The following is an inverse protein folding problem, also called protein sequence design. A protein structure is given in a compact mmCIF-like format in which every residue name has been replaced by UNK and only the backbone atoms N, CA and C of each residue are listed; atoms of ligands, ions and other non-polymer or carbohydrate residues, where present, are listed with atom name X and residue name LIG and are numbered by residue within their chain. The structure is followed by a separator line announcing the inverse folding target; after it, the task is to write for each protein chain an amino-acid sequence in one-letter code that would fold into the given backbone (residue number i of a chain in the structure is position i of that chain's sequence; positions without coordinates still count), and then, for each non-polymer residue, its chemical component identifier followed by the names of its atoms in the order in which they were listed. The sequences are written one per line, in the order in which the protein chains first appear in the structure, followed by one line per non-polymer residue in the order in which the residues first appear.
data_IF_295758478737
#
_entry.id   IF_295758478737
#
_cell.length_a   1.000
_cell.length_b   1.000
_cell.length_c   1.000
_cell.angle_alpha   90.00
_cell.angle_beta   90.00
_cell.angle_gamma   90.00
#
_symmetry.space_group_name_H-M   'P 1'
#
loop_
_entity.id
_entity.type
_entity.pdbx_description
1 polymer ?
#
# COMPACT_ATOMS: atom_id res chain seq x y z
N UNK A 1 31.99 -9.82 48.21
CA UNK A 1 31.09 -10.02 47.48
C UNK A 1 30.41 -9.36 47.08
N UNK A 2 30.28 -8.58 45.53
CA UNK A 2 29.71 -7.51 45.20
C UNK A 2 28.34 -7.43 45.11
N UNK A 3 27.36 -6.70 45.31
CA UNK A 3 26.14 -6.14 44.99
C UNK A 3 26.22 -5.71 43.09
N UNK A 4 25.40 -5.85 42.09
CA UNK A 4 25.57 -4.88 40.87
C UNK A 4 24.51 -4.51 40.99
N UNK A 5 24.10 -3.07 40.46
CA UNK A 5 22.80 -2.77 40.36
C UNK A 5 22.59 -2.71 38.61
N UNK A 6 21.43 -3.15 38.75
CA UNK A 6 21.29 -3.10 37.30
C UNK A 6 20.39 -2.01 37.13
N UNK A 7 20.84 -0.90 36.59
CA UNK A 7 20.69 0.48 35.68
C UNK A 7 19.77 -0.21 34.53
N UNK A 8 18.23 0.43 35.08
CA UNK A 8 17.72 0.10 33.45
C UNK A 8 16.97 1.71 33.05
N UNK A 9 18.19 1.73 32.46
CA UNK A 9 17.57 3.42 30.89
C UNK A 9 16.80 2.45 30.10
N UNK A 10 15.75 2.79 30.39
CA UNK A 10 14.61 3.09 29.31
C UNK A 10 14.92 3.99 28.77
N UNK A 11 15.03 4.20 27.28
CA UNK A 11 15.21 5.84 26.53
C UNK A 11 13.65 5.75 26.48
N UNK A 12 13.54 7.23 26.43
CA UNK A 12 12.49 8.10 25.17
C UNK A 12 11.96 7.47 24.34
N UNK A 13 12.92 7.06 23.01
CA UNK A 13 12.62 6.64 21.76
C UNK A 13 12.64 4.92 22.28
N UNK A 14 13.11 4.10 22.62
CA UNK A 14 12.59 2.49 23.01
C UNK A 14 10.89 2.52 24.04
N UNK A 15 10.74 3.42 24.22
CA UNK A 15 8.97 3.37 24.62
C UNK A 15 8.28 3.92 23.50
N UNK A 16 8.73 4.98 22.40
CA UNK A 16 8.02 5.41 21.24
C UNK A 16 8.02 4.33 20.49
N UNK A 17 8.70 3.42 20.34
CA UNK A 17 8.90 2.37 19.09
C UNK A 17 7.81 1.36 19.50
N UNK A 18 7.53 0.88 20.53
CA UNK A 18 7.23 0.06 21.51
C UNK A 18 5.65 0.69 21.28
N UNK A 19 5.06 1.64 21.39
CA UNK A 19 3.74 2.13 20.86
C UNK A 19 3.54 2.14 19.72
N UNK A 20 4.22 2.55 18.81
CA UNK A 20 4.33 2.64 17.40
C UNK A 20 3.33 0.74 16.85
N UNK A 21 4.81 -0.07 17.15
CA UNK A 21 4.38 -1.31 16.93
C UNK A 21 3.06 -2.41 17.53
N UNK A 22 2.54 -2.35 18.68
CA UNK A 22 1.57 -2.73 18.97
C UNK A 22 -0.13 -2.61 17.67
N UNK A 23 -0.24 -1.49 17.26
CA UNK A 23 -1.48 -1.04 16.47
C UNK A 23 -1.07 -1.77 14.81
N UNK A 24 -0.12 -1.90 14.59
CA UNK A 24 0.42 -2.66 13.50
C UNK A 24 0.08 -4.30 13.29
N UNK A 25 0.69 -4.60 14.21
CA UNK A 25 0.57 -6.23 14.57
C UNK A 25 -1.04 -7.07 14.72
N UNK A 26 -1.73 -5.93 15.40
CA UNK A 26 -3.06 -6.63 15.50
C UNK A 26 -3.99 -6.98 14.10
N UNK A 27 -3.41 -6.71 12.94
CA UNK A 27 -4.55 -6.72 11.60
C UNK A 27 -3.77 -7.32 10.45
N UNK A 28 -2.06 -7.94 10.66
CA UNK A 28 -1.71 -8.84 9.62
C UNK A 28 -1.58 -9.92 10.20
N UNK A 29 -2.41 -10.48 10.43
CA UNK A 29 -2.54 -12.07 10.60
C UNK A 29 -1.85 -13.33 9.04
N UNK A 30 -0.47 -12.94 9.37
CA UNK A 30 0.66 -13.98 9.15
C UNK A 30 1.73 -13.70 9.26
N UNK A 31 2.27 -13.41 10.45
CA UNK A 31 3.90 -13.36 10.51
C UNK A 31 4.06 -14.70 9.87
N UNK A 32 5.31 -14.36 8.81
CA UNK A 32 6.29 -15.01 7.92
C UNK A 32 6.93 -16.37 8.55
N UNK A 33 7.04 -17.24 8.47
CA UNK A 33 7.50 -18.19 9.48
C UNK A 33 9.61 -17.62 9.08
N UNK A 34 9.79 -17.02 10.35
CA UNK A 34 11.18 -16.53 10.35
C UNK A 34 11.72 -15.46 10.72
N UNK A 35 10.68 -14.40 10.54
CA UNK A 35 11.12 -12.90 11.01
C UNK A 35 10.91 -12.77 12.65
N UNK A 36 11.40 -12.52 13.51
CA UNK A 36 11.01 -12.31 14.82
C UNK A 36 10.66 -10.71 14.80
N UNK A 37 9.82 -10.59 15.73
CA UNK A 37 9.07 -8.99 16.25
C UNK A 37 10.02 -8.37 16.10
N UNK A 38 11.13 -8.39 16.77
CA UNK A 38 12.49 -7.80 16.85
C UNK A 38 12.96 -7.26 15.64
N UNK A 39 13.12 -8.37 14.14
CA UNK A 39 13.99 -8.22 13.18
C UNK A 39 12.78 -7.44 12.03
N UNK A 40 11.72 -7.54 12.21
CA UNK A 40 10.68 -6.81 11.66
C UNK A 40 11.01 -5.12 11.67
N UNK A 41 10.70 -4.90 13.31
CA UNK A 41 10.90 -3.80 13.68
C UNK A 41 11.70 -2.98 13.45
N UNK A 42 13.36 -3.80 13.63
CA UNK A 42 14.75 -3.55 13.31
C UNK A 42 15.01 -3.17 12.39
N UNK A 43 13.77 -3.91 10.96
CA UNK A 43 14.47 -3.46 9.59
C UNK A 43 13.63 -1.98 9.26
N UNK A 44 12.44 -1.90 10.03
CA UNK A 44 11.62 -0.57 9.61
C UNK A 44 12.46 0.50 10.57
N UNK A 45 13.51 -0.15 11.14
CA UNK A 45 14.06 1.32 11.89
C UNK A 45 15.76 1.48 11.30
N UNK A 46 16.07 0.57 10.73
CA UNK A 46 17.44 0.18 10.12
C UNK A 46 17.41 0.87 8.96
N UNK A 47 16.36 0.87 8.16
CA UNK A 47 16.09 1.84 6.96
C UNK A 47 15.95 3.30 7.14
N UNK A 48 17.71 3.25 7.66
CA UNK A 48 17.70 5.05 7.74
C UNK A 48 17.62 5.70 6.71
N UNK A 49 16.80 5.42 5.89
CA UNK A 49 16.14 6.88 4.82
C UNK A 49 16.05 8.08 6.26
N UNK A 50 17.00 8.92 6.21
CA UNK A 50 16.63 10.05 6.12
C UNK A 50 15.81 11.02 5.54
N UNK A 51 14.66 10.92 5.84
CA UNK A 51 13.10 11.25 5.34
C UNK A 51 13.58 12.52 5.41
N UNK A 52 14.43 13.74 4.44
CA UNK A 52 14.20 14.82 3.89
C UNK A 52 12.99 14.73 3.82
N UNK A 53 11.66 15.21 4.69
CA UNK A 53 10.41 15.67 4.44
C UNK A 53 10.50 16.83 3.04
N UNK A 54 9.98 16.91 1.85
CA UNK A 54 9.58 17.89 1.58
C UNK A 54 7.83 18.50 1.10
N UNK A 55 7.62 19.40 1.72
CA UNK A 55 5.70 19.40 1.40
C UNK A 55 6.17 19.15 -0.16
N UNK A 56 6.89 19.31 -0.77
CA UNK A 56 6.47 19.36 -2.25
C UNK A 56 6.75 17.41 -2.87
N UNK A 57 7.05 16.53 -1.49
CA UNK A 57 6.59 15.18 -1.72
C UNK A 57 5.58 14.85 -2.38
N UNK A 58 4.51 15.30 -1.31
CA UNK A 58 3.04 14.91 -1.35
C UNK A 58 2.19 15.28 -2.26
N UNK A 59 2.20 16.77 -3.42
CA UNK A 59 1.80 17.32 -3.67
C UNK A 59 2.53 18.42 -4.53
N UNK A 60 2.38 18.66 -5.46
CA UNK A 60 2.99 20.18 -6.26
C UNK A 60 2.03 20.71 -7.18
N UNK A 61 1.97 22.53 -6.86
CA UNK A 61 1.35 23.43 -7.90
C UNK A 61 1.99 23.71 -9.04
N UNK A 62 1.64 23.43 -9.86
CA UNK A 62 2.39 23.59 -11.78
C UNK A 62 2.25 25.10 -11.36
N UNK A 63 2.45 25.87 -12.80
CA UNK A 63 2.81 27.09 -13.44
C UNK A 63 1.36 27.91 -13.37
N UNK A 64 0.71 26.83 -14.01
CA UNK A 64 -0.50 26.95 -14.22
C UNK A 64 -1.78 26.55 -13.16
N UNK A 65 -1.33 26.66 -11.82
CA UNK A 65 -2.01 26.66 -10.88
C UNK A 65 -2.76 25.25 -10.37
N UNK A 66 -2.29 24.25 -11.17
CA UNK A 66 -2.79 23.14 -11.30
C UNK A 66 -1.99 21.88 -9.81
N UNK A 67 -2.98 21.37 -9.44
CA UNK A 67 -2.54 20.74 -8.28
C UNK A 67 -2.38 19.33 -8.55
N UNK A 68 -0.66 18.48 -8.59
CA UNK A 68 -1.36 17.01 -8.97
C UNK A 68 -0.61 16.42 -7.01
N UNK A 69 -1.31 15.26 -6.96
CA UNK A 69 -1.34 15.10 -5.15
C UNK A 69 -0.60 13.79 -5.45
N UNK A 70 0.55 13.35 -4.90
CA UNK A 70 0.66 12.26 -5.33
C UNK A 70 0.37 11.08 -4.03
N UNK A 71 -0.20 9.86 -4.19
CA UNK A 71 -0.89 8.50 -3.82
C UNK A 71 -0.33 7.29 -3.80
N UNK A 72 0.64 7.62 -2.31
CA UNK A 72 1.38 5.92 -1.84
C UNK A 72 0.48 5.00 -1.52
N UNK A 73 -0.76 4.68 -2.02
CA UNK A 73 -1.93 3.62 -1.34
C UNK A 73 -2.53 2.99 -3.03
N UNK A 74 -2.65 2.22 -3.27
CA UNK A 74 -3.42 1.17 -4.26
C UNK A 74 -4.96 1.48 -4.36
N UNK A 75 -5.74 1.83 -5.35
CA UNK A 75 -6.89 2.41 -5.39
C UNK A 75 -7.94 0.61 -5.86
N UNK A 76 -8.55 0.57 -5.41
CA UNK A 76 -9.51 -1.12 -5.41
C UNK A 76 -10.92 -1.06 -5.88
N UNK A 77 -11.36 0.06 -5.82
CA UNK A 77 -12.88 0.61 -6.17
C UNK A 77 -13.20 1.41 -4.91
N UNK A 78 -12.04 1.62 -3.63
CA UNK A 78 -12.41 2.53 -2.25
C UNK A 78 -12.59 3.94 -2.40
N UNK A 79 -11.70 4.67 -3.35
CA UNK A 79 -11.71 5.90 -3.96
C UNK A 79 -10.93 6.36 -3.15
N UNK A 80 -9.61 6.10 -2.59
CA UNK A 80 -8.82 6.14 -1.55
C UNK A 80 -7.87 7.40 -2.11
N UNK A 81 -7.94 7.11 -3.41
CA UNK A 81 -6.65 8.68 -4.29
C UNK A 81 -7.49 9.75 -4.21
N UNK A 82 -8.78 9.87 -4.16
CA UNK A 82 -9.55 10.63 -4.49
C UNK A 82 -10.07 11.30 -2.93
N UNK A 83 -9.92 10.49 -1.76
CA UNK A 83 -10.33 10.76 -0.39
C UNK A 83 -8.68 11.64 -0.21
N UNK A 84 -7.79 10.83 -0.43
CA UNK A 84 -6.29 11.74 -0.01
C UNK A 84 -6.15 13.24 -0.87
N UNK A 85 -6.39 12.85 -1.86
CA UNK A 85 -6.30 14.49 -2.82
C UNK A 85 -7.65 15.38 -2.02
N UNK A 86 -8.51 15.10 -1.66
CA UNK A 86 -9.44 16.37 -1.05
C UNK A 86 -8.80 16.47 0.71
N UNK A 87 -7.87 15.47 0.82
CA UNK A 87 -7.29 16.04 2.47
C UNK A 87 -6.72 17.33 1.71
N UNK A 88 -5.65 17.03 1.38
CA UNK A 88 -4.46 18.02 0.62
C UNK A 88 -5.28 19.04 0.34
N UNK A 89 -5.95 19.16 -1.11
CA UNK A 89 -6.51 20.25 -1.58
C UNK A 89 -7.71 21.21 -0.50
N UNK A 90 -8.56 20.50 0.53
CA UNK A 90 -9.26 20.76 1.49
C UNK A 90 -8.37 21.98 2.24
N UNK A 91 -6.72 21.57 2.72
CA UNK A 91 -5.92 22.47 3.39
C UNK A 91 -5.20 23.09 2.60
N UNK A 92 -4.95 22.84 1.63
CA UNK A 92 -3.68 23.74 0.43
C UNK A 92 -5.19 25.07 0.41
N UNK A 93 -6.52 25.00 0.23
CA UNK A 93 -7.48 25.98 -0.07
C UNK A 93 -7.43 25.85 -1.50
N UNK A 94 -7.16 24.97 -2.63
CA UNK A 94 -7.16 24.27 -3.62
C UNK A 94 -8.37 24.47 -4.17
N UNK A 95 -8.77 24.94 -5.62
CA UNK A 95 -9.84 24.67 -6.18
C UNK A 95 -10.22 22.98 -6.97
N UNK A 96 -10.86 22.22 -6.47
CA UNK A 96 -11.29 20.83 -6.77
C UNK A 96 -11.00 20.64 -8.20
N UNK A 97 -11.38 21.17 -8.98
CA UNK A 97 -11.15 21.14 -10.55
C UNK A 97 -9.74 21.56 -11.31
N UNK A 98 -8.81 21.63 -10.29
CA UNK A 98 -7.60 22.23 -10.66
C UNK A 98 -6.33 20.79 -9.99
N UNK A 99 -7.39 19.93 -9.33
CA UNK A 99 -6.85 18.85 -8.65
C UNK A 99 -6.63 17.81 -9.40
N UNK A 100 -5.66 16.57 -9.47
CA UNK A 100 -5.32 15.52 -10.36
C UNK A 100 -4.31 14.81 -9.63
N UNK A 101 -4.66 13.60 -9.54
CA UNK A 101 -3.94 12.21 -8.63
C UNK A 101 -2.32 11.83 -9.44
N UNK A 102 -1.70 11.47 -9.24
CA UNK A 102 -0.46 10.54 -9.50
C UNK A 102 0.09 8.70 -8.78
N UNK A 103 -0.57 7.80 -8.73
CA UNK A 103 -0.32 7.08 -8.04
C UNK A 103 1.03 6.78 -8.26
N UNK A 104 2.04 6.76 -7.27
CA UNK A 104 3.62 6.74 -7.24
C UNK A 104 4.16 5.18 -7.44
N UNK A 105 5.71 5.16 -7.87
CA UNK A 105 6.33 3.97 -7.69
C UNK A 105 6.32 3.70 -6.32
N UNK A 106 7.60 2.31 -6.10
CA UNK A 106 8.12 1.84 -4.92
C UNK A 106 9.29 2.23 -4.35
N UNK A 107 9.24 3.74 -5.32
CA UNK A 107 10.60 4.89 -4.40
C UNK A 107 10.64 4.56 -3.14
N UNK A 108 11.46 4.02 -2.33
CA UNK A 108 11.66 4.82 -0.66
C UNK A 108 11.22 6.02 -0.17
N UNK A 109 11.03 6.78 -1.03
CA UNK A 109 11.07 8.38 -0.57
C UNK A 109 9.65 8.60 -0.31
N UNK A 110 8.41 7.72 -0.65
CA UNK A 110 7.54 7.39 -0.32
C UNK A 110 7.06 6.80 0.97
N UNK A 111 8.20 6.65 1.51
CA UNK A 111 7.38 5.90 3.02
C UNK A 111 7.53 4.38 2.19
N UNK A 112 6.51 3.93 3.47
CA UNK A 112 5.84 2.11 3.64
C UNK A 112 4.47 2.25 2.65
N UNK A 113 4.48 1.65 1.89
CA UNK A 113 2.96 1.25 1.25
C UNK A 113 2.48 0.33 1.42
N UNK A 114 1.16 0.24 1.93
CA UNK A 114 0.15 -0.66 2.33
C UNK A 114 -0.97 -0.06 2.27
N UNK A 115 -1.74 -0.52 1.54
CA UNK A 115 -3.53 -0.39 1.73
C UNK A 115 -4.19 -1.58 1.92
N UNK A 116 -4.51 -1.74 3.22
CA UNK A 116 -5.28 -2.31 4.15
C UNK A 116 -5.57 -1.97 5.49
N UNK A 117 -6.63 -2.40 6.44
CA UNK A 117 -6.80 -2.71 7.30
C UNK A 117 -8.03 -1.27 7.50
N UNK A 118 -8.35 -0.71 6.55
CA UNK A 118 -9.24 0.59 6.83
C UNK A 118 -7.88 2.18 7.15
N UNK A 119 -6.67 1.27 7.14
CA UNK A 119 -5.68 2.15 7.60
C UNK A 119 -5.03 3.42 6.62
N UNK A 120 -5.57 3.46 5.15
CA UNK A 120 -5.14 4.91 3.75
C UNK A 120 -4.98 5.81 4.51
N UNK A 121 -6.44 6.39 5.05
CA UNK A 121 -7.18 7.31 5.55
C UNK A 121 -6.77 7.89 6.45
N UNK A 122 -7.38 6.91 7.95
CA UNK A 122 -6.85 6.98 9.13
C UNK A 122 -5.19 7.27 9.38
N UNK A 123 -4.43 6.76 8.96
CA UNK A 123 -3.01 6.95 9.38
C UNK A 123 -2.06 7.98 8.31
N UNK A 124 -2.74 8.75 7.63
CA UNK A 124 -2.14 9.63 6.28
C UNK A 124 -2.30 11.01 6.73
N UNK A 125 -4.07 10.96 7.28
CA UNK A 125 -4.80 12.03 7.39
C UNK A 125 -3.90 13.55 7.77
N UNK A 126 -3.59 13.10 9.29
CA UNK A 126 -2.57 14.30 9.84
C UNK A 126 -1.39 14.79 8.96
N UNK A 127 -1.03 14.26 8.42
CA UNK A 127 0.37 14.31 7.60
C UNK A 127 0.23 14.90 6.61
N UNK A 128 -1.10 14.48 5.68
CA UNK A 128 -1.22 15.28 4.23
C UNK A 128 -2.00 16.59 4.72
N UNK A 129 -2.88 16.79 6.20
CA UNK A 129 -3.35 17.96 6.57
C UNK A 129 -2.37 18.91 6.61
N UNK A 130 -1.29 17.96 7.52
CA UNK A 130 -0.37 19.21 7.64
C UNK A 130 0.85 19.47 6.54
N UNK A 131 0.61 18.72 5.37
CA UNK A 131 1.66 19.50 4.15
C UNK A 131 0.48 20.41 3.25
N UNK A 132 -0.38 19.85 3.26
CA UNK A 132 -1.32 20.91 2.95
C UNK A 132 -1.64 22.63 3.25
N UNK A 133 -1.66 22.57 4.72
CA UNK A 133 -1.21 23.96 5.48
C UNK A 133 -0.10 24.30 5.35
N UNK A 134 1.36 23.63 4.95
CA UNK A 134 2.36 23.91 4.78
C UNK A 134 2.37 24.71 3.29
N UNK A 135 1.68 24.26 2.47
CA UNK A 135 1.51 24.76 0.99
C UNK A 135 0.56 26.01 1.32
N UNK A 136 -0.16 26.18 2.12
CA UNK A 136 -1.12 27.56 2.41
C UNK A 136 -0.75 28.54 2.94
N UNK A 137 0.58 28.27 3.84
CA UNK A 137 1.09 29.08 4.12
C UNK A 137 1.97 29.85 3.66
N UNK A 138 2.72 28.95 2.21
CA UNK A 138 3.65 29.48 1.14
C UNK A 138 2.86 30.44 0.45
N UNK A 139 1.82 29.82 -0.27
CA UNK A 139 0.84 30.39 -1.20
C UNK A 139 0.29 31.89 -0.41
N UNK A 140 -0.21 31.52 1.02
CA UNK A 140 -0.73 32.83 1.57
C UNK A 140 0.19 33.99 1.29
N UNK A 141 1.10 33.41 1.89
CA UNK A 141 2.61 34.72 2.19
C UNK A 141 3.18 35.23 0.71
N UNK A 142 3.11 34.48 -0.05
CA UNK A 142 3.56 35.11 -1.05
C UNK A 142 2.77 35.72 -1.81
N UNK A 143 1.35 35.62 -2.11
CA UNK A 143 0.09 35.98 -2.85
C UNK A 143 -0.41 37.46 -1.82
N UNK A 144 0.22 37.46 -0.74
CA UNK A 144 -0.34 38.71 -0.10
C UNK A 144 0.76 39.46 -0.19
N UNK A 145 2.25 39.10 -0.29
CA UNK A 145 3.36 39.78 -0.53
C UNK A 145 2.95 40.97 -1.88
N UNK A 146 2.40 39.84 -3.23
CA UNK A 146 2.05 40.04 -4.72
C UNK A 146 0.61 41.60 -4.22
N UNK A 147 -0.13 40.96 -3.38
CA UNK A 147 -1.05 41.88 -3.42
C UNK A 147 -0.90 43.35 -2.15
N UNK A 148 0.42 43.71 -1.86
CA UNK A 148 1.02 44.32 -0.88
C UNK A 148 0.28 44.68 0.59
N UNK A 149 -0.46 43.19 0.50
CA UNK A 149 -0.78 43.00 2.13
C UNK A 149 -0.28 42.29 3.05
N UNK A 150 -0.88 41.97 4.30
CA UNK A 150 -0.21 41.57 5.72
C UNK A 150 -0.74 39.99 5.26
N UNK A 151 0.17 38.74 5.20
CA UNK A 151 -0.51 37.09 5.63
C UNK A 151 -1.73 37.30 6.08
N UNK A 152 -1.79 37.42 7.74
CA UNK A 152 -2.84 37.91 8.26
C UNK A 152 -4.03 38.54 7.71
N UNK A 153 -4.18 38.72 7.01
CA UNK A 153 -4.96 39.63 6.20
C UNK A 153 -5.58 39.28 5.14
N UNK A 154 -4.95 38.05 4.59
CA UNK A 154 -5.15 37.11 3.35
C UNK A 154 -5.88 36.00 3.78
N UNK A 155 -6.65 35.58 3.01
CA UNK A 155 -7.30 34.31 3.02
C UNK A 155 -6.88 33.41 1.58
N UNK A 156 -7.31 31.89 1.87
CA UNK A 156 -7.03 31.38 0.45
C UNK A 156 -8.12 30.29 0.72
N UNK A 157 -8.43 30.55 -0.68
CA UNK A 157 -9.92 29.63 -1.21
C UNK A 157 -9.61 29.71 -2.98
N UNK A 158 -10.47 28.27 -3.15
CA UNK A 158 -10.78 28.06 -4.13
C UNK A 158 -9.33 28.00 -5.24
N UNK A 159 -8.27 27.93 -5.12
CA UNK A 159 -7.05 28.42 -5.45
C UNK A 159 -6.29 30.31 -5.47
N UNK A 160 -7.14 30.79 -5.08
CA UNK A 160 -6.84 31.82 -5.12
C UNK A 160 -6.39 32.60 -3.23
N UNK A 161 -5.55 33.65 -3.55
CA UNK A 161 -5.43 34.42 -2.61
C UNK A 161 -5.52 35.45 -2.56
N UNK A 162 -6.04 36.24 -1.27
CA UNK A 162 -7.47 37.52 -1.81
C UNK A 162 -6.82 38.10 -0.57
N UNK A 163 -6.75 39.78 -0.31
CA UNK A 163 -6.60 40.66 0.46
C UNK A 163 -7.18 41.89 -0.08
N UNK A 164 -7.38 42.96 0.87
CA UNK A 164 -7.97 44.39 0.34
C UNK A 164 -8.88 44.29 -1.01
N UNK A 165 -9.70 43.37 -1.42
CA UNK A 165 -10.71 42.84 -2.39
C UNK A 165 -10.16 42.55 -3.04
N UNK A 166 -8.75 42.62 -3.44
CA UNK A 166 -7.99 42.28 -4.84
C UNK A 166 -7.41 40.71 -4.49
N UNK A 167 -7.55 40.15 -5.75
CA UNK A 167 -7.04 38.33 -5.53
C UNK A 167 -6.17 38.02 -6.62
N UNK A 168 -5.00 37.19 -6.55
CA UNK A 168 -4.01 36.94 -6.87
C UNK A 168 -3.97 35.12 -6.84
N UNK A 169 -4.41 34.67 -8.01
CA UNK A 169 -4.32 32.96 -8.29
C UNK A 169 -3.08 32.02 -8.08
N UNK A 170 -3.19 31.10 -7.55
CA UNK A 170 -2.15 29.89 -7.37
C UNK A 170 -1.04 29.93 -8.60
N UNK A 171 -1.50 29.98 -10.09
CA UNK A 171 -0.86 30.41 -10.92
C UNK A 171 0.23 31.51 -11.10
N UNK A 172 -0.40 32.74 -10.68
CA UNK A 172 0.42 34.01 -11.07
C UNK A 172 1.61 33.89 -9.50
N UNK A 173 1.07 33.22 -7.84
CA UNK A 173 1.83 33.39 -7.16
C UNK A 173 3.24 32.37 -7.77
N UNK A 174 2.93 31.01 -8.16
CA UNK A 174 3.75 30.12 -8.25
C UNK A 174 5.06 30.85 -9.81
N UNK A 175 4.14 31.73 -10.26
CA UNK A 175 5.00 32.41 -11.84
C UNK A 175 5.84 33.39 -11.09
N UNK A 176 5.24 34.06 -9.81
CA UNK A 176 5.82 35.42 -9.95
C UNK A 176 6.48 35.47 -8.31
N UNK A 177 5.63 34.98 -7.45
CA UNK A 177 5.99 34.89 -5.99
C UNK A 177 6.93 33.89 -5.23
N UNK A 178 7.67 34.34 -4.40
CA UNK A 178 8.54 33.68 -3.63
C UNK A 178 8.20 32.31 -2.60
N UNK A 179 8.14 31.23 -3.41
CA UNK A 179 7.66 29.88 -3.30
C UNK A 179 8.72 29.14 -1.95
N UNK A 180 10.14 29.96 -2.54
CA UNK A 180 11.29 28.86 -1.62
C UNK A 180 11.49 28.65 -0.35
N UNK A 181 10.72 28.98 0.36
CA UNK A 181 10.07 28.61 2.04
C UNK A 181 9.72 26.87 1.80
N UNK A 182 10.81 26.58 2.64
CA UNK A 182 10.77 24.85 3.22
C UNK A 182 10.76 25.21 4.84
N UNK A 183 10.29 23.78 5.29
CA UNK A 183 9.97 23.53 6.81
C UNK A 183 10.59 22.13 6.82
N UNK A 184 11.21 21.90 8.47
CA UNK A 184 11.74 21.16 8.59
C UNK A 184 10.45 19.89 8.90
N UNK A 185 10.98 18.78 9.84
CA UNK A 185 9.80 18.02 10.00
C UNK A 185 9.29 18.22 10.80
N UNK A 186 10.03 18.75 12.45
CA UNK A 186 8.87 19.45 13.51
C UNK A 186 8.62 20.44 13.22
N UNK A 187 8.69 21.31 12.24
CA UNK A 187 7.82 22.29 11.47
C UNK A 187 5.94 21.90 11.10
N UNK A 188 6.49 20.87 10.00
CA UNK A 188 5.31 20.42 9.64
C UNK A 188 4.25 19.62 10.24
N UNK A 189 5.46 18.80 11.62
CA UNK A 189 4.67 18.35 12.72
C UNK A 189 3.29 19.17 13.17
N UNK A 190 4.09 20.20 13.58
CA UNK A 190 2.97 21.61 14.14
C UNK A 190 2.24 22.39 13.43
N UNK A 191 2.23 22.13 11.92
CA UNK A 191 1.04 23.00 11.63
C UNK A 191 -0.02 22.61 11.57
N UNK A 192 -0.29 23.74 12.08
CA UNK A 192 -2.41 23.91 12.31
C UNK A 192 -3.28 23.29 10.89
N UNK A 193 -3.81 22.53 11.08
CA UNK A 193 -4.65 21.92 10.54
C UNK A 193 -6.11 22.18 10.22
N UNK A 194 -7.07 22.70 9.65
CA UNK A 194 -8.17 23.29 9.63
C UNK A 194 -9.20 22.66 10.55
N UNK A 195 -9.56 23.62 11.18
CA UNK A 195 -11.02 22.75 12.25
C UNK A 195 -12.17 22.19 10.97
N UNK A 196 -12.78 21.16 11.92
CA UNK A 196 -13.57 20.78 10.96
C UNK A 196 -14.83 21.39 10.26
N UNK A 197 -15.22 22.88 11.19
CA UNK A 197 -16.10 23.26 10.46
C UNK A 197 -15.76 24.33 8.95
N UNK A 198 -14.35 24.55 9.37
CA UNK A 198 -13.58 25.36 7.46
C UNK A 198 -13.23 24.35 6.74
N UNK A 199 -13.68 23.59 6.84
CA UNK A 199 -12.88 22.62 5.51
C UNK A 199 -14.66 22.47 4.25
N UNK A 200 -14.11 22.58 3.17
CA UNK A 200 -14.62 23.09 2.16
C UNK A 200 -14.74 21.30 1.26
N UNK A 201 -14.36 21.02 1.29
CA UNK A 201 -13.94 19.52 0.57
C UNK A 201 -14.32 18.32 1.52
N UNK A 202 -13.50 18.49 2.29
CA UNK A 202 -13.88 16.82 2.91
C UNK A 202 -15.17 16.86 3.97
N UNK A 203 -16.06 15.73 3.48
CA UNK A 203 -17.27 15.21 4.03
C UNK A 203 -18.24 15.78 3.22
N UNK A 204 -17.85 16.90 2.56
CA UNK A 204 -18.82 17.56 1.08
C UNK A 204 -18.93 16.17 0.13
N UNK A 205 -20.24 16.75 -0.78
CA UNK A 205 -20.53 16.01 -1.75
C UNK A 205 -19.17 16.49 -2.98
N UNK A 206 -18.84 15.67 -2.97
CA UNK A 206 -17.70 16.41 -4.92
C UNK A 206 -17.58 15.09 -5.45
N UNK A 207 -16.88 15.30 -6.92
CA UNK A 207 -16.56 13.94 -7.79
C UNK A 207 -15.56 13.50 -7.50
N UNK A 208 -15.70 12.51 -7.17
CA UNK A 208 -14.41 11.51 -7.41
C UNK A 208 -13.71 10.96 -8.63
N UNK A 209 -11.96 11.51 -8.45
CA UNK A 209 -11.02 11.85 -9.89
C UNK A 209 -11.13 10.53 -10.43
N UNK A 210 -11.60 9.42 -9.97
CA UNK A 210 -11.19 8.45 -10.51
C UNK A 210 -12.69 7.94 -11.14
N UNK A 211 -13.55 8.79 -10.74
CA UNK A 211 -15.10 7.92 -11.55
C UNK A 211 -15.22 8.02 -13.22
N UNK A 212 -14.61 9.07 -13.69
CA UNK A 212 -14.98 9.64 -15.12
C UNK A 212 -14.38 8.56 -16.28
N UNK A 213 -13.21 8.12 -15.45
CA UNK A 213 -12.35 6.79 -16.66
C UNK A 213 -12.90 5.36 -16.21
N UNK A 214 -13.18 5.53 -15.04
CA UNK A 214 -13.48 3.97 -14.58
C UNK A 214 -14.88 3.56 -15.70
N UNK A 215 -16.30 4.84 -15.55
CA UNK A 215 -17.37 4.61 -15.80
C UNK A 215 -17.53 4.84 -17.56
N UNK A 216 -16.23 5.71 -18.05
CA UNK A 216 -16.11 5.79 -19.29
C UNK A 216 -15.21 4.48 -20.29
N UNK A 217 -14.71 3.92 -19.30
CA UNK A 217 -13.71 2.74 -20.24
C UNK A 217 -12.52 3.09 -20.57
N UNK A 218 -12.12 4.41 -19.46
CA UNK A 218 -10.57 4.90 -19.99
C UNK A 218 -9.86 4.32 -18.93
N UNK A 219 -10.19 4.00 -17.72
CA UNK A 219 -9.46 3.45 -16.65
C UNK A 219 -8.64 2.05 -17.07
N UNK A 220 -7.21 2.22 -17.34
CA UNK A 220 -6.44 1.19 -17.28
C UNK A 220 -6.16 0.45 -15.95
N UNK A 221 -5.99 -1.04 -16.36
CA UNK A 221 -6.20 -2.07 -15.08
C UNK A 221 -5.01 -2.87 -15.34
N UNK A 222 -4.47 -3.37 -14.74
CA UNK A 222 -3.07 -4.16 -14.49
C UNK A 222 -3.56 -5.18 -16.11
N UNK A 223 -4.33 -5.72 -15.79
CA UNK A 223 -4.74 -6.40 -17.22
C UNK A 223 -4.54 -5.92 -18.32
N UNK A 224 -4.85 -4.66 -18.85
CA UNK A 224 -5.15 -3.92 -20.18
C UNK A 224 -3.35 -3.17 -20.34
N UNK A 225 -2.43 -3.54 -19.66
CA UNK A 225 -1.07 -2.59 -19.63
C UNK A 225 -0.61 -3.84 -20.93
N UNK A 226 0.11 -3.22 -22.03
CA UNK A 226 1.17 -3.81 -22.92
C UNK A 226 2.11 -3.28 -22.98
N UNK A 227 3.04 -4.34 -23.81
CA UNK A 227 4.19 -3.79 -24.26
C UNK A 227 4.74 -4.69 -25.42
N UNK A 228 5.34 -3.79 -26.26
CA UNK A 228 5.84 -4.07 -26.84
C UNK A 228 7.03 -5.36 -27.83
N UNK A 229 6.42 -6.49 -28.07
CA UNK A 229 7.21 -7.62 -28.09
C UNK A 229 7.16 -8.39 -26.93
N UNK A 230 6.28 -8.62 -26.06
CA UNK A 230 5.67 -8.78 -24.91
C UNK A 230 5.21 -10.04 -25.19
N UNK A 231 5.32 -11.36 -24.37
CA UNK A 231 4.63 -12.73 -24.13
C UNK A 231 3.77 -12.68 -23.20
N UNK A 232 3.25 -13.88 -23.01
CA UNK A 232 2.23 -14.42 -22.62
C UNK A 232 2.47 -15.37 -21.60
N UNK A 233 2.25 -15.31 -20.36
CA UNK A 233 2.84 -16.35 -19.10
C UNK A 233 1.40 -16.87 -19.16
N UNK A 234 1.35 -18.46 -18.89
CA UNK A 234 0.15 -18.78 -18.23
C UNK A 234 0.33 -19.37 -16.53
N UNK A 235 0.26 -19.54 -15.81
CA UNK A 235 0.69 -20.11 -14.47
C UNK A 235 0.09 -21.88 -14.66
N UNK A 236 0.90 -22.66 -14.50
CA UNK A 236 0.04 -24.04 -14.25
C UNK A 236 0.01 -24.37 -12.25
N UNK A 237 -1.16 -24.00 -11.96
CA UNK A 237 -0.70 -24.35 -10.34
C UNK A 237 -0.59 -25.58 -9.62
N UNK A 238 0.32 -25.82 -8.69
CA UNK A 238 0.31 -26.89 -8.06
C UNK A 238 -1.03 -27.36 -7.30
N UNK A 239 -0.87 -28.61 -6.69
CA UNK A 239 -1.69 -29.28 -6.01
C UNK A 239 -1.84 -28.54 -4.54
N UNK A 240 -0.98 -27.86 -3.74
CA UNK A 240 -0.59 -27.46 -2.74
C UNK A 240 0.31 -26.31 -2.96
N UNK A 241 -0.13 -25.49 -1.98
CA UNK A 241 0.53 -24.31 -1.82
C UNK A 241 2.20 -24.16 -1.38
N UNK A 242 2.61 -24.83 -0.97
CA UNK A 242 3.86 -25.91 -0.13
C UNK A 242 3.91 -27.36 -0.09
N UNK A 243 5.10 -27.52 -0.55
CA UNK A 243 5.96 -28.63 -0.71
C UNK A 243 5.48 -29.56 -1.94
N UNK A 244 4.78 -29.04 -3.13
CA UNK A 244 4.78 -29.62 -4.47
C UNK A 244 5.96 -29.51 -5.33
N UNK A 245 6.23 -30.86 -5.75
CA UNK A 245 7.46 -30.75 -6.52
C UNK A 245 7.30 -31.58 -7.84
N UNK A 246 7.65 -31.31 -8.90
CA UNK A 246 7.15 -31.30 -10.33
C UNK A 246 7.98 -32.63 -10.69
N UNK A 247 7.45 -33.90 -11.00
CA UNK A 247 8.32 -35.30 -11.25
C UNK A 247 8.54 -35.13 -12.86
N UNK A 248 7.80 -34.35 -13.55
CA UNK A 248 7.52 -34.51 -15.02
C UNK A 248 6.74 -33.16 -15.98
N UNK A 249 6.97 -32.80 -16.48
CA UNK A 249 5.71 -31.79 -17.72
C UNK A 249 6.26 -32.82 -19.16
N UNK A 250 4.83 -32.88 -19.40
CA UNK A 250 4.69 -33.15 -21.11
C UNK A 250 3.82 -31.91 -21.58
N UNK A 251 5.00 -31.58 -22.57
CA UNK A 251 4.52 -29.88 -23.37
C UNK A 251 4.10 -30.56 -25.03
N UNK A 252 4.30 -32.13 -25.01
CA UNK A 252 3.60 -32.64 -26.51
C UNK A 252 2.75 -31.94 -27.79
N UNK A 253 1.96 -31.68 -26.55
CA UNK A 253 0.82 -31.26 -27.21
C UNK A 253 0.48 -30.09 -27.32
N UNK A 254 1.44 -29.35 -26.38
CA UNK A 254 0.80 -27.70 -26.94
C UNK A 254 2.43 -26.95 -27.78
N UNK A 255 3.26 -27.87 -28.17
CA UNK A 255 3.92 -27.38 -29.46
C UNK A 255 2.87 -27.92 -30.79
N UNK A 256 1.83 -28.47 -31.30
CA UNK A 256 1.22 -28.38 -32.24
C UNK A 256 0.03 -26.96 -32.16
N UNK A 257 0.45 -26.15 -30.78
CA UNK A 257 -0.44 -24.68 -31.45
C UNK A 257 0.42 -23.32 -31.55
N UNK A 258 -0.42 -23.02 -32.76
CA UNK A 258 0.53 -21.62 -33.31
C UNK A 258 0.75 -21.08 -32.19
N UNK A 259 1.75 -20.49 -31.62
CA UNK A 259 1.81 -18.92 -30.44
C UNK A 259 2.80 -19.94 -29.66
N UNK A 260 2.53 -21.28 -29.49
CA UNK A 260 3.57 -21.54 -28.46
C UNK A 260 5.04 -21.14 -28.50
N UNK A 261 5.56 -20.81 -27.12
CA UNK A 261 6.84 -20.91 -27.15
C UNK A 261 7.43 -21.93 -26.39
N UNK A 262 7.03 -22.34 -24.99
CA UNK A 262 7.81 -23.08 -24.42
C UNK A 262 6.90 -23.51 -23.12
N UNK A 263 7.44 -24.50 -22.50
CA UNK A 263 7.17 -24.71 -20.86
C UNK A 263 7.96 -24.68 -20.08
N UNK A 264 8.18 -23.92 -18.53
CA UNK A 264 9.32 -24.25 -17.81
C UNK A 264 8.69 -24.64 -16.62
N UNK A 265 9.40 -25.24 -15.60
CA UNK A 265 9.07 -25.19 -14.06
C UNK A 265 9.85 -24.38 -13.88
N UNK A 266 9.47 -23.52 -12.34
CA UNK A 266 9.86 -22.28 -12.32
C UNK A 266 10.91 -23.02 -10.77
N UNK A 267 11.98 -22.26 -11.12
CA UNK A 267 12.66 -22.06 -9.62
C UNK A 267 12.91 -21.15 -9.00
N UNK A 268 12.33 -21.03 -7.67
CA UNK A 268 11.97 -19.78 -7.03
C UNK A 268 13.03 -19.73 -5.38
N UNK A 269 14.19 -18.95 -5.88
CA UNK A 269 14.90 -19.16 -4.47
C UNK A 269 14.20 -18.77 -3.06
N UNK A 270 12.81 -18.21 -3.81
CA UNK A 270 12.57 -17.54 -2.16
C UNK A 270 11.50 -18.48 -1.46
N UNK A 271 11.32 -19.81 -2.14
CA UNK A 271 10.48 -20.84 -1.72
C UNK A 271 8.59 -20.69 -2.04
N UNK A 272 8.10 -19.64 -2.38
CA UNK A 272 6.81 -19.35 -2.16
C UNK A 272 6.19 -19.39 -3.22
N UNK A 273 7.01 -20.42 -4.45
CA UNK A 273 6.05 -20.69 -6.29
C UNK A 273 6.63 -22.13 -5.89
N UNK A 274 6.81 -23.06 -4.99
CA UNK A 274 7.19 -24.45 -5.08
C UNK A 274 6.27 -24.87 -5.91
N UNK A 275 7.14 -25.95 -7.04
CA UNK A 275 6.24 -27.25 -7.52
C UNK A 275 5.22 -26.14 -8.92
N UNK A 276 5.68 -24.80 -9.52
CA UNK A 276 4.98 -24.31 -10.22
C UNK A 276 5.29 -24.06 -11.37
N UNK A 277 5.00 -24.49 -12.37
CA UNK A 277 4.98 -24.40 -13.76
C UNK A 277 4.38 -23.16 -14.99
N UNK A 278 5.41 -22.31 -15.55
CA UNK A 278 4.39 -21.63 -16.68
C UNK A 278 4.41 -22.40 -18.03
N UNK A 279 3.21 -21.75 -18.85
CA UNK A 279 3.66 -22.33 -20.19
C UNK A 279 3.28 -20.29 -20.86
N UNK A 280 4.56 -20.57 -22.19
CA UNK A 280 4.56 -19.24 -22.63
C UNK A 280 4.27 -19.26 -23.78
N UNK A 281 3.48 -18.32 -24.37
CA UNK A 281 2.83 -18.10 -25.70
C UNK A 281 3.10 -16.67 -26.26
N UNK A 282 2.90 -16.69 -27.73
CA UNK A 282 3.27 -14.86 -28.45
C UNK A 282 1.79 -14.31 -28.36
N UNK A 283 0.87 -15.00 -27.80
CA UNK A 283 -0.30 -13.90 -27.19
C UNK A 283 -1.19 -14.92 -26.42
N UNK A 284 -2.42 -14.15 -25.75
CA UNK A 284 -3.40 -15.10 -24.87
C UNK A 284 -3.93 -15.67 -24.81
N UNK A 285 -4.47 -15.28 -26.18
CA UNK A 285 -5.38 -17.07 -26.54
C UNK A 285 -4.62 -18.59 -26.90
N UNK A 286 -3.43 -18.44 -27.41
CA UNK A 286 -2.25 -19.40 -27.37
C UNK A 286 -1.80 -19.77 -25.70
N UNK A 287 -1.31 -18.83 -24.77
CA UNK A 287 -1.19 -19.15 -23.82
C UNK A 287 -2.31 -20.08 -23.20
N UNK A 288 -3.03 -20.02 -22.97
CA UNK A 288 -4.40 -20.47 -22.52
C UNK A 288 -5.08 -22.01 -22.57
N UNK A 289 -4.77 -21.41 -24.60
CA UNK A 289 -5.20 -23.10 -24.94
C UNK A 289 -4.15 -24.11 -25.04
N UNK A 290 -2.68 -23.82 -24.84
CA UNK A 290 -1.01 -24.09 -24.35
C UNK A 290 -1.12 -25.07 -22.86
N UNK A 291 -1.54 -24.15 -22.21
CA UNK A 291 -2.07 -24.59 -20.52
C UNK A 291 -2.80 -25.22 -20.56
N UNK A 292 -3.55 -25.58 -21.84
CA UNK A 292 -4.72 -26.95 -21.21
C UNK A 292 -3.95 -28.11 -21.73
N UNK A 293 -3.53 -28.22 -22.93
CA UNK A 293 -2.71 -29.12 -23.26
C UNK A 293 -1.71 -29.90 -22.77
N UNK A 294 -0.79 -28.93 -21.78
CA UNK A 294 0.45 -29.69 -21.03
C UNK A 294 0.19 -30.10 -20.10
N UNK A 295 0.24 -31.15 -19.81
CA UNK A 295 0.24 -32.21 -18.57
C UNK A 295 1.50 -31.90 -17.44
N UNK A 296 1.25 -32.16 -16.57
CA UNK A 296 1.97 -32.11 -14.99
C UNK A 296 2.10 -32.61 -14.20
N UNK A 297 2.77 -33.87 -13.82
CA UNK A 297 2.97 -34.65 -13.13
C UNK A 297 3.69 -33.69 -11.73
N UNK A 298 2.45 -34.28 -11.10
CA UNK A 298 3.06 -33.30 -9.46
C UNK A 298 3.26 -34.57 -8.43
N UNK A 299 4.27 -34.29 -7.41
CA UNK A 299 3.80 -34.70 -6.06
C UNK A 299 3.55 -33.61 -5.40
N UNK A 300 2.30 -34.20 -4.88
CA UNK A 300 1.75 -33.23 -4.12
C UNK A 300 2.62 -33.30 -2.39
N UNK A 301 2.39 -32.25 -2.15
CA UNK A 301 2.91 -31.85 -0.29
C UNK A 301 1.64 -32.39 0.30
N UNK A 302 2.12 -32.26 1.85
CA UNK A 302 1.67 -32.85 2.94
C UNK A 302 0.81 -32.54 2.97
N UNK A 303 -0.10 -30.93 2.37
CA UNK A 303 -1.31 -30.36 2.56
C UNK A 303 -2.44 -30.78 1.92
N UNK A 304 -1.58 -31.86 1.08
CA UNK A 304 -2.73 -32.07 -0.08
C UNK A 304 -4.46 -32.70 0.35
N UNK A 305 -4.56 -32.90 1.40
CA UNK A 305 -5.58 -33.72 1.71
C UNK A 305 -5.96 -33.03 2.99
N UNK A 306 -5.64 -31.87 3.44
CA UNK A 306 -6.58 -30.78 4.29
C UNK A 306 -7.94 -30.40 4.21
N UNK A 307 -8.69 -30.47 4.39
CA UNK A 307 -9.95 -29.93 4.59
C UNK A 307 -10.28 -28.34 4.91
N UNK A 308 -11.47 -27.79 4.72
CA UNK A 308 -12.28 -26.94 5.12
C UNK A 308 -12.57 -27.54 7.21
N UNK A 309 -13.00 -28.85 7.09
CA UNK A 309 -13.75 -29.21 8.40
C UNK A 309 -12.20 -29.62 9.51
N UNK A 310 -10.91 -29.48 8.74
CA UNK A 310 -9.51 -30.12 9.68
C UNK A 310 -9.34 -28.22 9.75
N UNK A 311 -9.72 -27.01 9.07
CA UNK A 311 -8.89 -25.97 9.43
C UNK A 311 -9.55 -25.47 10.08
N UNK A 312 -11.19 -25.75 10.35
CA UNK A 312 -12.11 -25.25 11.74
C UNK A 312 -11.98 -25.92 12.61
N UNK A 313 -11.51 -27.52 12.69
CA UNK A 313 -11.35 -28.04 14.06
C UNK A 313 -9.99 -28.12 14.75
N UNK A 314 -9.33 -27.14 13.63
CA UNK A 314 -7.74 -26.71 14.30
C UNK A 314 -7.89 -25.41 14.60
N UNK A 315 -8.46 -24.39 14.59
CA UNK A 315 -9.21 -22.96 15.03
C UNK A 315 -9.42 -23.15 16.07
N UNK A 316 -10.76 -24.22 16.30
CA UNK A 316 -11.33 -24.47 17.79
C UNK A 316 -10.50 -25.28 18.75
N UNK A 317 -9.29 -26.18 18.51
CA UNK A 317 -8.27 -26.34 19.39
C UNK A 317 -7.28 -25.28 19.96
N UNK A 318 -7.03 -24.65 18.23
CA UNK A 318 -6.47 -23.41 19.24
C UNK A 318 -6.81 -22.69 20.29
N UNK A 319 -8.23 -22.30 19.91
CA UNK A 319 -8.90 -21.37 21.22
C UNK A 319 -9.13 -21.90 22.17
N UNK A 320 -9.18 -23.29 22.34
CA UNK A 320 -9.82 -24.00 23.67
C UNK A 320 -8.32 -24.64 24.20
N UNK A 321 -7.04 -24.63 23.46
CA UNK A 321 -5.57 -24.63 24.37
C UNK A 321 -5.11 -23.32 24.60
N UNK A 322 -5.11 -22.83 25.74
CA UNK A 322 -4.68 -21.36 26.07
C UNK A 322 -2.90 -21.51 25.54
N UNK A 323 -2.56 -22.88 25.89
CA UNK A 323 -1.04 -22.81 25.66
C UNK A 323 -0.30 -22.67 24.61
N UNK A 324 -1.38 -22.87 23.45
CA UNK A 324 -1.08 -22.58 21.59
C UNK A 324 -1.70 -21.79 21.37
N UNK A 325 -2.96 -21.29 21.56
CA UNK A 325 -3.91 -20.17 21.00
C UNK A 325 -3.14 -18.97 21.19
N UNK A 326 -3.30 -18.09 21.00
CA UNK A 326 -2.75 -16.59 20.72
C UNK A 326 -4.22 -15.53 21.69
N UNK A 327 -3.72 -15.16 22.30
CA UNK A 327 -4.82 -14.17 23.25
C UNK A 327 -4.44 -12.61 22.72
N UNK A 328 -5.93 -12.04 21.80
CA UNK A 328 -6.07 -11.19 20.90
C UNK A 328 -6.04 -9.92 21.69
N UNK A 329 -6.69 -10.34 22.81
CA UNK A 329 -7.27 -8.77 23.34
C UNK A 329 -7.04 -9.11 25.26
N UNK A 330 -6.14 -8.61 26.18
CA UNK A 330 -6.05 -9.06 27.51
C UNK A 330 -6.38 -7.42 27.87
N UNK A 331 -7.41 -6.86 28.39
CA UNK A 331 -7.77 -5.84 28.96
C UNK A 331 -8.97 -5.97 30.44
N UNK A 332 -8.16 -5.69 31.15
CA UNK A 332 -8.92 -5.62 32.40
C UNK A 332 -8.55 -6.50 33.20
N UNK A 333 -9.34 -7.11 34.04
CA UNK A 333 -9.34 -8.19 35.12
C UNK A 333 -10.68 -9.39 34.63
N UNK A 334 -10.41 -10.07 33.25
CA UNK A 334 -11.64 -10.74 32.98
C UNK A 334 -12.33 -11.66 33.88
N UNK A 335 -11.27 -12.44 34.56
CA UNK A 335 -11.67 -13.14 35.68
C UNK A 335 -12.53 -12.73 36.66
N UNK A 336 -12.26 -11.55 37.10
CA UNK A 336 -12.93 -11.22 38.62
C UNK A 336 -14.47 -10.31 37.93
N UNK A 337 -14.52 -10.50 36.46
CA UNK A 337 -15.77 -9.47 35.37
C UNK A 337 -16.36 -10.61 35.65
N UNK A 338 -15.50 -11.99 34.89
CA UNK A 338 -16.68 -13.17 35.08
C UNK A 338 -17.45 -13.46 36.30
N UNK A 339 -16.42 -13.88 37.57
CA UNK A 339 -16.76 -13.78 38.98
C UNK A 339 -18.17 -13.25 39.36
N UNK A 340 -18.18 -11.81 39.14
CA UNK A 340 -19.32 -10.89 39.59
C UNK A 340 -19.99 -10.65 38.63
N UNK A 341 -20.37 -11.22 37.48
CA UNK A 341 -21.38 -10.95 36.21
C UNK A 341 -22.56 -11.59 36.87
N UNK A 342 -23.67 -10.25 36.69
CA UNK A 342 -25.24 -10.90 36.98
C UNK A 342 -25.68 -12.12 35.97
N UNK A 343 -24.96 -12.40 35.00
CA UNK A 343 -25.96 -12.55 33.96
C UNK A 343 -24.76 -13.18 32.82
N UNK A 344 -24.40 -14.16 32.29
CA UNK A 344 -23.74 -14.89 31.59
C UNK A 344 -24.28 -14.95 29.96
N UNK A 345 -23.70 -14.67 29.12
CA UNK A 345 -24.19 -15.71 27.98
C UNK A 345 -22.72 -16.35 26.96
N UNK A 346 -23.12 -17.46 26.34
CA UNK A 346 -21.88 -17.64 25.64
C UNK A 346 -22.46 -18.50 24.00
N UNK A 347 -21.97 -17.98 23.12
CA UNK A 347 -21.84 -18.17 21.75
C UNK A 347 -20.42 -18.45 21.13
N UNK A 348 -20.85 -19.75 20.22
CA UNK A 348 -19.93 -19.59 19.27
C UNK A 348 -20.09 -19.08 17.92
N UNK A 349 -19.45 -18.79 17.25
CA UNK A 349 -19.42 -17.95 15.35
C UNK A 349 -18.35 -18.96 14.76
N UNK A 350 -18.17 -18.90 13.88
CA UNK A 350 -17.45 -19.43 12.65
C UNK A 350 -17.98 -18.94 11.51
N UNK A 351 -16.84 -18.83 10.94
CA UNK A 351 -16.52 -18.60 9.23
C UNK A 351 -15.94 -19.12 8.56
N UNK A 352 -16.35 -19.56 7.83
CA UNK A 352 -15.56 -20.42 6.29
C UNK A 352 -14.43 -19.57 5.79
N UNK A 353 -13.57 -20.07 5.20
CA UNK A 353 -12.75 -20.04 4.03
C UNK A 353 -13.84 -19.30 3.09
N UNK A 354 -13.52 -17.55 3.05
CA UNK A 354 -14.13 -16.83 1.88
C UNK A 354 -12.92 -16.62 0.78
N UNK A 355 -13.43 -16.61 -0.62
CA UNK A 355 -12.74 -16.36 -1.42
C UNK A 355 -13.02 -14.72 -1.71
N UNK A 356 -12.24 -13.93 -2.30
CA UNK A 356 -12.37 -12.94 -2.59
C UNK A 356 -12.95 -12.37 -3.84
N UNK A 357 -13.02 -13.37 -4.45
CA UNK A 357 -13.35 -13.32 -6.15
C UNK A 357 -13.67 -11.55 -6.97
N UNK A 358 -12.12 -11.12 -6.99
CA UNK A 358 -11.69 -9.86 -7.69
C UNK A 358 -12.78 -9.98 -9.05
N UNK A 359 -13.44 -9.17 -9.74
CA UNK A 359 -13.47 -9.37 -11.19
C UNK A 359 -11.89 -9.15 -11.93
N UNK A 360 -11.38 -8.47 -11.58
CA UNK A 360 -9.79 -8.27 -12.62
C UNK A 360 -9.39 -9.74 -11.37
N UNK A 361 -8.96 -10.78 -12.72
CA UNK A 361 -7.78 -12.18 -12.29
C UNK A 361 -6.65 -11.36 -12.01
N UNK A 362 -5.89 -12.12 -10.84
CA UNK A 362 -4.79 -11.39 -10.68
C UNK A 362 -3.95 -11.55 -11.53
N UNK A 363 -2.89 -10.66 -12.13
CA UNK A 363 -1.77 -10.42 -13.25
C UNK A 363 -1.02 -9.78 -12.66
N UNK A 364 0.16 -9.64 -14.04
CA UNK A 364 1.26 -8.71 -13.63
C UNK A 364 1.76 -8.86 -15.22
N UNK A 365 2.48 -7.70 -15.22
CA UNK A 365 3.72 -7.38 -16.33
C UNK A 365 4.59 -7.02 -16.05
N UNK A 366 5.53 -7.75 -16.85
CA UNK A 366 7.43 -7.52 -15.98
C UNK A 366 7.95 -6.67 -17.02
N UNK A 367 8.78 -5.86 -17.66
CA UNK A 367 9.84 -4.72 -18.20
C UNK A 367 11.38 -5.44 -17.14
N UNK A 368 11.96 -5.85 -17.77
CA UNK A 368 13.44 -5.42 -17.33
C UNK A 368 13.91 -4.72 -18.94
N UNK A 369 14.72 -3.56 -17.73
CA UNK A 369 14.95 -2.06 -19.01
C UNK A 369 15.74 -1.35 -18.01
N UNK A 370 17.12 -1.00 -18.37
CA UNK A 370 18.14 -0.10 -17.79
C UNK A 370 18.86 -0.92 -16.64
N UNK A 371 18.89 -1.97 -16.48
CA UNK A 371 18.96 -2.74 -15.56
C UNK A 371 18.60 -3.10 -14.56
N UNK A 372 16.83 -2.72 -14.76
CA UNK A 372 16.15 -2.87 -13.42
C UNK A 372 14.31 -3.39 -14.14
N UNK A 373 14.14 -4.38 -12.83
CA UNK A 373 12.90 -5.02 -13.14
C UNK A 373 11.81 -4.33 -12.57
N UNK A 374 10.91 -3.88 -13.48
CA UNK A 374 9.70 -2.95 -13.52
C UNK A 374 8.28 -4.24 -13.70
N UNK A 375 7.73 -3.99 -12.36
CA UNK A 375 6.65 -4.89 -12.45
C UNK A 375 5.29 -3.53 -12.47
N UNK A 376 4.24 -3.87 -13.38
CA UNK A 376 2.55 -2.88 -13.10
C UNK A 376 2.08 -4.50 -13.14
N UNK A 377 1.08 -4.25 -11.74
CA UNK A 377 0.60 -5.38 -11.08
C UNK A 377 -0.69 -4.78 -9.58
N UNK A 378 -1.72 -5.34 -9.53
CA UNK A 378 -2.97 -4.79 -8.58
C UNK A 378 -2.14 -5.19 -6.83
N UNK A 379 -1.36 -4.39 -6.66
CA UNK A 379 -0.28 -4.61 -5.66
C UNK A 379 -1.40 -4.07 -4.15
N UNK A 380 -1.13 -4.51 -3.22
CA UNK A 380 -1.68 -3.87 -1.79
C UNK A 380 -0.70 -3.36 -1.25
N UNK A 381 0.53 -4.18 -1.23
CA UNK A 381 1.88 -4.15 -0.03
C UNK A 381 3.27 -4.41 -1.16
N UNK A 382 3.47 -3.39 -1.61
CA UNK A 382 4.39 -3.13 -2.55
C UNK A 382 5.90 -3.00 -1.65
N UNK A 383 5.76 -2.20 -0.51
CA UNK A 383 6.87 -2.42 0.52
C UNK A 383 6.97 -3.63 1.36
N UNK A 384 5.87 -4.49 1.10
CA UNK A 384 6.09 -6.35 2.13
C UNK A 384 6.79 -7.23 0.28
N UNK A 385 6.16 -6.77 -0.15
CA UNK A 385 6.21 -7.59 -1.70
C UNK A 385 8.24 -7.82 -1.80
N UNK A 386 9.11 -6.68 -1.68
CA UNK A 386 10.11 -6.25 -2.36
C UNK A 386 11.41 -7.45 -1.75
N UNK A 387 10.96 -7.87 -0.62
CA UNK A 387 12.63 -8.53 -0.69
C UNK A 387 11.87 -10.05 -0.88
N UNK A 388 10.64 -10.32 -0.78
CA UNK A 388 10.73 -11.61 -1.32
C UNK A 388 11.00 -11.32 -3.16
N UNK A 389 10.08 -10.67 -3.56
CA UNK A 389 11.16 -10.55 -5.32
C UNK A 389 12.51 -10.42 -5.28
N UNK A 390 12.88 -9.08 -4.43
CA UNK A 390 14.35 -9.50 -4.28
C UNK A 390 15.26 -11.01 -4.36
N UNK A 391 14.49 -11.85 -3.45
CA UNK A 391 14.88 -13.28 -3.74
C UNK A 391 14.75 -14.08 -5.01
N UNK A 392 13.28 -14.06 -5.13
CA UNK A 392 13.09 -14.95 -6.28
C UNK A 392 13.44 -14.36 -7.63
N UNK A 393 13.92 -13.03 -7.39
CA UNK A 393 14.41 -12.41 -8.56
C UNK A 393 16.26 -12.43 -8.87
N UNK A 394 16.85 -12.73 -7.46
CA UNK A 394 18.09 -12.86 -7.36
C UNK A 394 18.33 -11.26 -7.69
N UNK A 395 18.11 -10.04 -7.06
CA UNK A 395 18.24 -8.88 -7.43
C UNK A 395 18.37 -7.50 -6.32
N UNK A 396 19.24 -6.88 -6.36
CA UNK A 396 18.58 -6.16 -4.78
C UNK A 396 16.77 -5.49 -5.17
N UNK A 397 16.99 -4.96 -3.84
CA UNK A 397 15.85 -4.47 -3.73
C UNK A 397 15.51 -2.90 -4.76
N UNK A 398 16.68 -2.30 -4.57
CA UNK A 398 16.53 -1.12 -5.14
C UNK A 398 16.57 -1.48 -6.72
N UNK A 399 16.72 -2.15 -7.51
CA UNK A 399 16.87 -2.52 -9.05
C UNK A 399 15.65 -2.97 -9.10
N UNK A 400 14.43 -3.56 -8.14
CA UNK A 400 12.79 -3.61 -8.53
C UNK A 400 12.23 -2.39 -8.39
N UNK A 401 11.16 -2.04 -9.03
CA UNK A 401 10.11 -0.89 -9.20
C UNK A 401 9.11 -1.32 -9.51
N UNK A 402 8.39 -1.57 -8.56
CA UNK A 402 6.62 -1.48 -8.74
C UNK A 402 5.92 -0.19 -8.98
N UNK A 403 5.22 -0.83 -9.96
CA UNK A 403 4.02 0.63 -10.34
C UNK A 403 2.59 0.45 -9.75
N UNK A 404 2.00 0.88 -9.56
CA UNK A 404 0.24 1.23 -9.67
C UNK A 404 -0.49 1.14 -10.75
#
# INVERSE_FOLDING_TARGET
MRARDIDTKITRRSFLATSAGAGLVMGLGVVLPGCSREQAVDEMAADGASLSFSPAVWFEVDGNGKVLVNIAKAEMGQHVGTALARIVADELGANWDDVSIDHVDSDPKWGYMVTGGSWSVFTTFTMLSQAGAAGRTILRDAGAALLGASPDDATVENGMVSANGESVSFAEIVRRGDISRTFSDEELGAMPVKAPSERTLIGKPTQALDVPAKSGGDAQYGIDAELDGMVFAHPLIPPTRYGSTIRSIDDTAAKDIRGYIQTLALEDPSEVLQGWAVVIAENYPAAMKAARAVEVDWEAGPTAAVSEADLIAEGQRLVTDKTTGVLAVDDGDVGAAQENAADTHTATYTTSTALHFTLEPANALVEFRDGKCHIHSGNQWQSLILPTLATALQMEETDIVIHQ
#
